data_IF_595532798058
#
_entry.id   IF_595532798058
#
_cell.length_a   1.000
_cell.length_b   1.000
_cell.length_c   1.000
_cell.angle_alpha   90.00
_cell.angle_beta   90.00
_cell.angle_gamma   90.00
#
_symmetry.space_group_name_H-M   'P 1'
#
loop_
_entity.id
_entity.type
_entity.pdbx_description
1 polymer ?
#
# COMPACT_ATOMS: atom_id res chain seq x y z
N UNK A 1 -5.46 42.83 8.85
CA UNK A 1 -6.15 41.59 8.09
C UNK A 1 -5.63 40.27 8.26
N UNK A 2 -4.27 40.41 7.60
CA UNK A 2 -3.42 39.20 7.59
C UNK A 2 -3.29 38.34 8.86
N UNK A 3 -2.65 38.69 10.12
CA UNK A 3 -2.70 38.41 11.50
C UNK A 3 -3.59 37.14 11.61
N UNK A 4 -5.42 37.39 11.59
CA UNK A 4 -6.64 37.00 11.90
C UNK A 4 -6.60 35.53 10.69
N UNK A 5 -5.94 35.91 9.45
CA UNK A 5 -5.73 34.52 8.25
C UNK A 5 -5.06 33.69 8.92
N UNK A 6 -3.68 34.08 9.73
CA UNK A 6 -2.72 32.96 9.94
C UNK A 6 -3.30 32.60 11.46
N UNK A 7 -3.65 33.18 12.27
CA UNK A 7 -4.74 32.16 13.56
C UNK A 7 -5.49 31.55 13.06
N UNK A 8 -6.64 31.54 11.93
CA UNK A 8 -7.84 30.68 11.42
C UNK A 8 -7.03 29.37 10.88
N UNK A 9 -5.84 29.62 10.32
CA UNK A 9 -4.81 28.62 8.99
C UNK A 9 -4.55 27.54 10.43
N UNK A 10 -3.98 27.82 11.48
CA UNK A 10 -3.46 27.23 12.18
C UNK A 10 -4.04 26.31 13.22
N UNK A 11 -5.54 26.90 13.59
CA UNK A 11 -6.44 26.38 14.44
C UNK A 11 -7.06 25.54 13.73
N UNK A 12 -7.38 25.41 12.52
CA UNK A 12 -7.94 24.69 11.27
C UNK A 12 -6.97 23.69 11.12
N UNK A 13 -5.65 23.49 11.24
CA UNK A 13 -5.04 22.56 10.96
C UNK A 13 -5.13 21.90 12.58
N UNK A 14 -4.75 22.81 13.45
CA UNK A 14 -4.71 21.75 14.67
C UNK A 14 -6.13 20.70 15.02
N UNK A 15 -7.04 21.52 14.61
CA UNK A 15 -8.49 21.04 14.62
C UNK A 15 -8.42 19.83 13.69
N UNK A 16 -7.78 19.86 12.55
CA UNK A 16 -7.63 18.88 11.51
C UNK A 16 -6.97 17.12 12.41
N UNK A 17 -5.75 17.85 12.58
CA UNK A 17 -4.91 16.88 13.58
C UNK A 17 -4.92 16.27 14.47
N UNK A 18 -5.82 16.64 15.53
CA UNK A 18 -6.41 16.45 16.62
C UNK A 18 -7.92 15.43 15.94
N UNK A 19 -9.04 15.67 15.15
CA UNK A 19 -9.85 14.83 14.61
C UNK A 19 -9.34 13.32 13.98
N UNK A 20 -8.10 13.44 13.28
CA UNK A 20 -7.58 12.31 12.42
C UNK A 20 -6.85 11.28 13.67
N UNK A 21 -6.14 12.34 14.74
CA UNK A 21 -4.98 11.80 15.77
C UNK A 21 -6.42 10.86 16.33
N UNK A 22 -7.40 11.30 16.92
CA UNK A 22 -8.33 10.77 17.65
C UNK A 22 -9.15 9.08 16.74
N UNK A 23 -9.14 10.00 15.13
CA UNK A 23 -9.95 8.78 14.54
C UNK A 23 -8.89 7.39 14.24
N UNK A 24 -7.57 8.15 14.17
CA UNK A 24 -6.85 6.70 13.80
C UNK A 24 -6.16 6.21 15.12
N UNK A 25 -6.20 6.79 16.51
CA UNK A 25 -5.18 6.63 17.30
C UNK A 25 -6.28 6.24 18.50
N UNK A 26 -8.03 6.33 18.25
CA UNK A 26 -8.74 5.46 19.01
C UNK A 26 -9.10 4.50 19.27
N UNK A 27 -8.07 3.90 20.60
CA UNK A 27 -8.30 2.38 20.48
C UNK A 27 -9.35 2.63 21.62
N UNK A 28 -10.59 2.38 20.48
CA UNK A 28 -11.97 2.18 21.46
C UNK A 28 -11.73 0.95 22.11
N UNK A 29 -12.82 0.33 23.37
CA UNK A 29 -12.48 -0.47 24.16
C UNK A 29 -12.35 -1.82 22.93
N UNK A 30 -11.33 -2.57 22.75
CA UNK A 30 -11.45 -3.87 21.99
C UNK A 30 -12.52 -4.05 22.71
N UNK A 31 -13.79 -4.75 21.71
CA UNK A 31 -15.01 -4.91 21.87
C UNK A 31 -14.43 -6.84 22.04
N UNK A 32 -14.91 -7.73 22.75
CA UNK A 32 -14.80 -8.85 23.09
C UNK A 32 -14.62 -9.56 21.76
N UNK A 33 -13.33 -10.19 20.78
CA UNK A 33 -13.41 -10.22 19.96
C UNK A 33 -13.60 -11.72 19.70
N UNK A 34 -14.01 -12.82 21.00
CA UNK A 34 -14.28 -13.97 20.97
C UNK A 34 -14.89 -14.74 19.95
N UNK A 35 -16.07 -13.79 19.78
CA UNK A 35 -17.22 -14.00 18.66
C UNK A 35 -16.97 -13.76 16.91
N UNK A 36 -15.56 -12.82 17.02
CA UNK A 36 -15.60 -13.05 15.25
C UNK A 36 -15.31 -14.30 14.44
N UNK A 37 -14.57 -15.20 14.79
CA UNK A 37 -14.36 -16.49 14.49
C UNK A 37 -15.96 -17.40 14.47
N UNK A 38 -16.83 -17.30 15.36
CA UNK A 38 -18.07 -18.06 15.03
C UNK A 38 -18.97 -16.70 14.15
N UNK A 39 -18.81 -15.71 13.54
CA UNK A 39 -19.45 -15.27 12.82
C UNK A 39 -18.63 -15.29 11.01
N UNK A 40 -17.60 -15.04 11.40
CA UNK A 40 -16.64 -14.49 9.56
C UNK A 40 -16.77 -15.65 9.42
N UNK A 41 -16.80 -16.77 8.23
CA UNK A 41 -16.86 -17.67 8.23
C UNK A 41 -15.10 -17.55 7.45
N UNK A 42 -14.31 -18.77 7.90
CA UNK A 42 -12.90 -18.93 7.15
C UNK A 42 -12.34 -18.90 5.47
N UNK A 43 -12.92 -18.71 4.90
CA UNK A 43 -12.80 -18.40 3.39
C UNK A 43 -11.30 -18.83 3.10
N UNK A 44 -10.30 -18.52 3.47
CA UNK A 44 -9.00 -18.54 3.21
C UNK A 44 -8.61 -19.57 3.79
N UNK A 45 -8.26 -20.57 2.87
CA UNK A 45 -7.88 -22.34 3.31
C UNK A 45 -6.30 -21.72 3.60
N UNK A 46 -5.54 -22.82 4.75
CA UNK A 46 -4.17 -22.38 4.71
C UNK A 46 -3.27 -23.19 3.37
N UNK A 47 -3.67 -23.65 2.69
CA UNK A 47 -3.63 -23.59 1.32
C UNK A 47 -3.46 -22.83 0.51
N UNK A 48 -4.53 -22.13 0.42
CA UNK A 48 -4.93 -20.82 -0.20
C UNK A 48 -3.97 -19.62 0.08
N UNK A 49 -3.41 -19.50 1.67
CA UNK A 49 -3.17 -18.92 2.76
C UNK A 49 -1.22 -19.11 1.95
N UNK A 50 -1.17 -20.59 2.37
CA UNK A 50 0.48 -20.97 1.66
C UNK A 50 0.65 -20.12 0.54
N UNK A 51 -0.01 -20.65 -0.81
CA UNK A 51 0.16 -19.91 -1.92
C UNK A 51 0.45 -18.36 -2.25
N UNK A 52 -0.32 -17.63 -1.62
CA UNK A 52 -0.50 -16.23 -1.44
C UNK A 52 0.18 -15.06 -0.16
N UNK A 53 1.69 -16.35 -0.15
CA UNK A 53 2.54 -15.89 0.83
C UNK A 53 3.95 -16.17 0.22
N UNK A 54 4.02 -17.24 -0.55
CA UNK A 54 5.33 -17.62 -1.54
C UNK A 54 5.91 -16.42 -1.91
N UNK A 55 7.07 -16.60 -1.56
CA UNK A 55 7.94 -15.71 -2.92
C UNK A 55 7.25 -15.76 -4.26
N UNK A 56 7.41 -14.59 -5.43
CA UNK A 56 6.77 -14.85 -6.53
C UNK A 56 8.42 -15.45 -7.41
N UNK A 57 7.77 -16.37 -8.34
CA UNK A 57 8.89 -16.87 -9.37
C UNK A 57 9.26 -15.55 -10.35
N UNK A 58 10.63 -15.65 -10.53
CA UNK A 58 11.06 -14.74 -12.09
C UNK A 58 10.04 -14.51 -13.39
N UNK A 59 9.21 -15.55 -13.54
CA UNK A 59 8.40 -15.68 -14.39
C UNK A 59 6.85 -14.70 -14.03
N UNK A 60 6.70 -14.67 -12.76
CA UNK A 60 5.48 -14.08 -12.24
C UNK A 60 5.98 -12.55 -11.92
N UNK A 61 7.28 -12.19 -11.67
CA UNK A 61 7.45 -10.97 -11.52
C UNK A 61 7.85 -10.44 -12.97
N UNK A 62 7.91 -11.35 -13.92
CA UNK A 62 8.25 -10.65 -15.46
C UNK A 62 6.90 -10.34 -15.99
N UNK A 63 5.68 -11.37 -15.84
CA UNK A 63 4.31 -10.93 -16.22
C UNK A 63 4.00 -9.67 -15.20
N UNK A 64 4.51 -9.21 -14.52
CA UNK A 64 3.83 -8.31 -13.45
C UNK A 64 4.34 -6.75 -13.76
N UNK A 65 5.28 -7.19 -14.26
CA UNK A 65 6.17 -6.12 -15.05
C UNK A 65 5.17 -5.77 -16.10
N UNK A 66 5.51 -6.73 -16.94
CA UNK A 66 4.81 -6.28 -18.69
C UNK A 66 3.41 -6.24 -18.28
N UNK A 67 2.48 -6.61 -17.63
CA UNK A 67 1.23 -6.22 -17.19
C UNK A 67 0.99 -4.40 -16.60
N UNK A 68 2.05 -4.05 -16.01
CA UNK A 68 2.08 -2.32 -15.88
C UNK A 68 1.35 -1.50 -17.45
N UNK A 69 0.70 -0.71 -16.99
CA UNK A 69 0.74 0.32 -17.80
C UNK A 69 1.94 1.18 -18.22
N UNK A 70 2.46 0.93 -19.65
CA UNK A 70 3.30 1.95 -19.56
C UNK A 70 3.64 3.24 -19.85
N UNK A 71 1.95 3.95 -19.93
CA UNK A 71 1.84 5.55 -19.82
C UNK A 71 1.68 5.55 -18.35
N UNK A 72 1.69 4.65 -17.26
CA UNK A 72 0.93 5.36 -16.18
C UNK A 72 2.24 6.26 -15.86
N UNK A 73 1.21 7.27 -15.06
CA UNK A 73 2.12 8.42 -14.08
C UNK A 73 3.19 7.57 -13.55
N UNK A 74 4.61 8.08 -13.45
CA UNK A 74 5.90 8.03 -12.53
C UNK A 74 5.37 8.16 -11.66
N UNK A 75 5.47 6.97 -9.85
CA UNK A 75 5.29 7.63 -8.63
C UNK A 75 6.54 8.51 -8.51
N UNK A 76 6.65 8.91 -7.28
CA UNK A 76 7.93 9.31 -6.82
C UNK A 76 9.16 9.02 -7.21
N UNK A 77 9.39 7.80 -7.66
CA UNK A 77 10.77 6.95 -7.68
C UNK A 77 11.05 7.08 -9.49
N UNK A 78 10.11 8.19 -10.29
CA UNK A 78 10.15 8.73 -11.23
C UNK A 78 9.77 7.68 -12.47
N UNK A 79 9.87 6.65 -12.19
CA UNK A 79 10.22 5.56 -13.15
C UNK A 79 8.49 4.97 -13.28
N UNK A 80 8.37 5.12 -14.94
CA UNK A 80 6.97 4.38 -15.32
C UNK A 80 6.89 2.89 -15.97
N UNK A 81 5.82 2.28 -15.67
CA UNK A 81 6.33 1.26 -16.37
C UNK A 81 6.78 0.96 -18.15
N UNK A 82 7.27 2.08 -18.69
CA UNK A 82 7.91 1.96 -20.04
C UNK A 82 9.16 1.72 -19.78
N UNK A 83 9.74 2.25 -18.50
CA UNK A 83 11.07 2.05 -18.21
C UNK A 83 11.48 0.92 -17.96
N UNK A 84 10.54 -0.29 -17.37
CA UNK A 84 10.86 -1.42 -16.96
C UNK A 84 10.72 -2.61 -18.28
N UNK A 85 9.85 -1.97 -19.23
CA UNK A 85 9.60 -2.80 -20.35
C UNK A 85 10.90 -2.71 -21.24
N UNK A 86 11.69 -1.37 -21.68
CA UNK A 86 12.50 -0.95 -22.55
C UNK A 86 13.86 -1.48 -22.03
N UNK A 87 13.73 -1.42 -20.59
CA UNK A 87 15.19 -2.03 -19.90
C UNK A 87 15.28 -3.37 -19.61
N UNK A 88 14.37 -4.01 -19.21
CA UNK A 88 14.24 -5.62 -18.81
C UNK A 88 14.87 -6.43 -19.27
N UNK A 89 16.03 -6.47 -20.38
CA UNK A 89 16.51 -7.49 -20.80
C UNK A 89 18.24 -7.03 -19.84
N UNK A 90 18.50 -5.94 -19.18
CA UNK A 90 19.51 -5.19 -18.57
C UNK A 90 19.17 -5.47 -17.41
N UNK A 91 18.35 -5.42 -16.55
CA UNK A 91 17.50 -4.92 -15.19
C UNK A 91 16.96 -6.08 -14.46
N UNK A 92 16.49 -7.47 -15.49
CA UNK A 92 15.76 -8.00 -14.73
C UNK A 92 16.14 -9.02 -13.30
N UNK A 93 17.85 -9.10 -13.18
CA UNK A 93 18.48 -9.80 -12.49
C UNK A 93 18.29 -8.97 -11.62
N UNK A 94 18.13 -7.93 -11.18
CA UNK A 94 18.54 -6.72 -10.34
C UNK A 94 16.92 -6.69 -9.79
N UNK A 95 15.91 -6.59 -10.67
CA UNK A 95 14.42 -6.29 -10.52
C UNK A 95 13.67 -7.89 -9.66
N UNK A 96 14.57 -8.95 -10.34
CA UNK A 96 14.08 -10.56 -9.28
C UNK A 96 14.65 -10.63 -8.27
N UNK A 97 15.97 -9.74 -7.87
CA UNK A 97 16.68 -9.88 -6.76
C UNK A 97 15.97 -8.58 -5.66
N UNK A 98 15.36 -8.00 -5.81
CA UNK A 98 14.72 -6.85 -5.36
C UNK A 98 13.60 -7.41 -4.59
N UNK A 99 12.65 -8.22 -5.35
CA UNK A 99 11.46 -8.57 -4.76
C UNK A 99 11.04 -9.56 -4.18
N UNK A 100 12.50 -10.89 -4.26
CA UNK A 100 12.49 -12.31 -3.77
C UNK A 100 13.14 -11.83 -2.16
#
# INVERSE_FOLDING_TARGET
MGIRLLSIKKVMAELAVNYFTNLFCFAGSTSDLSYVDEVIPALVTSSMNNILTILPSNEEIQNAVFNLNKNSTSGPDEFGGIFYHTYWNLIKDDVCVAVI
#
